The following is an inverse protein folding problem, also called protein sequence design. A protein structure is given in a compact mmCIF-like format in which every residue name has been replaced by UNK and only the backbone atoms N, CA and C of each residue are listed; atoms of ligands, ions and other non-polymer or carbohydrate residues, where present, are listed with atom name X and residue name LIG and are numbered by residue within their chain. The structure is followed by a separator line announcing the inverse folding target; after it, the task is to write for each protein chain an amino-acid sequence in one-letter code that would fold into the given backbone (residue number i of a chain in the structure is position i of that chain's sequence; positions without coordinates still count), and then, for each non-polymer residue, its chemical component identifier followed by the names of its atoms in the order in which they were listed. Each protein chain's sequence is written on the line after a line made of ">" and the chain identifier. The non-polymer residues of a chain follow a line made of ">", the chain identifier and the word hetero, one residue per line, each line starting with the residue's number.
data_IF_811107028510
#
_entry.id   IF_811107028510
#
_cell.length_a   1.000
_cell.length_b   1.000
_cell.length_c   1.000
_cell.angle_alpha   90.00
_cell.angle_beta   90.00
_cell.angle_gamma   90.00
#
_symmetry.space_group_name_H-M   'P 1'
#
loop_
_entity.id
_entity.type
_entity.pdbx_description
1 polymer ?
#
# COMPACT_ATOMS: atom_id res chain seq x y z
N UNK A 1 -0.90 -21.80 -12.00
CA UNK A 1 -1.82 -22.53 -11.62
C UNK A 1 -2.64 -21.92 -10.59
N UNK A 2 -3.73 -22.41 -10.41
CA UNK A 2 -5.27 -21.38 -9.50
C UNK A 2 -4.61 -21.03 -8.69
N UNK A 3 -3.77 -22.38 -7.93
CA UNK A 3 -3.60 -21.84 -6.48
C UNK A 3 -2.57 -20.50 -6.38
N UNK A 4 -1.76 -19.93 -7.25
CA UNK A 4 -0.89 -18.96 -7.37
C UNK A 4 -1.48 -17.48 -7.59
N UNK A 5 -3.00 -17.99 -8.56
CA UNK A 5 -3.49 -16.41 -8.30
C UNK A 5 -4.55 -16.27 -7.41
N UNK A 6 -4.90 -17.22 -6.69
CA UNK A 6 -5.51 -16.82 -5.41
C UNK A 6 -5.03 -16.59 -3.76
N UNK A 7 -4.02 -16.86 -4.04
CA UNK A 7 -2.51 -16.56 -2.97
C UNK A 7 -2.16 -15.03 -3.07
N UNK A 8 -1.92 -14.13 -4.78
CA UNK A 8 -1.98 -13.07 -4.97
C UNK A 8 -2.83 -12.46 -4.94
N UNK A 9 -4.28 -12.77 -4.88
CA UNK A 9 -5.10 -11.74 -4.42
C UNK A 9 -5.39 -11.40 -3.19
N UNK A 10 -5.46 -13.06 -2.02
CA UNK A 10 -4.94 -12.62 -0.72
C UNK A 10 -4.13 -11.21 -0.71
N UNK A 11 -3.01 -11.37 -1.30
CA UNK A 11 -1.87 -10.61 -0.53
C UNK A 11 -1.72 -8.88 -1.12
N UNK A 12 -3.13 -9.24 -1.99
CA UNK A 12 -3.43 -8.42 -2.77
C UNK A 12 -4.16 -7.05 -1.89
N UNK A 13 -5.38 -7.98 -1.30
CA UNK A 13 -6.17 -7.70 -0.23
C UNK A 13 -5.43 -7.03 0.86
N UNK A 14 -4.58 -8.09 1.43
CA UNK A 14 -3.27 -7.62 2.97
C UNK A 14 -3.28 -5.93 2.61
N UNK A 15 -2.02 -5.75 1.33
CA UNK A 15 -1.54 -4.78 1.19
C UNK A 15 -1.93 -3.48 0.60
N UNK A 16 -3.45 -3.74 0.33
CA UNK A 16 -4.46 -2.51 -0.18
C UNK A 16 -5.29 -2.37 1.65
N UNK A 17 -5.18 -2.71 2.23
CA UNK A 17 -6.22 -2.68 3.22
C UNK A 17 -4.67 -2.04 4.67
N UNK A 18 -3.55 -2.64 4.55
CA UNK A 18 -2.18 -2.03 5.48
C UNK A 18 -1.90 -0.61 4.63
N UNK A 19 -2.11 -0.31 3.11
CA UNK A 19 -1.67 1.13 2.52
C UNK A 19 -3.29 2.07 2.97
N UNK A 20 -4.41 1.55 3.22
CA UNK A 20 -5.55 2.34 3.41
C UNK A 20 -5.25 2.70 5.49
N UNK A 21 -5.33 2.06 5.65
CA UNK A 21 -4.53 1.79 7.83
C UNK A 21 -3.85 3.14 7.74
N UNK A 22 -2.31 2.66 6.83
CA UNK A 22 -1.53 3.57 6.83
C UNK A 22 -1.95 5.27 5.99
N UNK A 23 -2.92 5.36 5.07
CA UNK A 23 -3.21 6.41 4.91
C UNK A 23 -3.74 7.40 5.92
N UNK A 24 -4.81 6.59 6.63
CA UNK A 24 -5.65 7.10 8.01
C UNK A 24 -4.89 7.69 8.76
N UNK A 25 -3.59 7.03 9.09
CA UNK A 25 -2.79 7.17 10.24
C UNK A 25 -1.80 8.55 9.92
N UNK A 26 -1.35 8.67 8.80
CA UNK A 26 -0.80 9.94 8.02
C UNK A 26 -2.15 10.96 8.62
N UNK A 27 -2.76 10.89 7.75
CA UNK A 27 -3.81 11.91 7.75
C UNK A 27 -4.49 12.52 9.04
N UNK A 28 -4.28 11.74 10.32
CA UNK A 28 -4.80 12.00 11.68
C UNK A 28 -3.42 12.61 12.00
N UNK A 29 -2.61 12.54 11.75
CA UNK A 29 -1.11 12.95 12.57
C UNK A 29 -0.81 14.26 11.90
N UNK A 30 -1.49 14.87 10.53
CA UNK A 30 -1.01 16.07 9.77
C UNK A 30 -2.30 17.17 10.35
N UNK A 31 -3.09 16.24 11.75
CA UNK A 31 -4.04 17.43 11.96
C UNK A 31 -3.49 17.51 13.09
N UNK A 32 -2.54 17.44 13.67
CA UNK A 32 -1.93 17.55 14.72
C UNK A 32 -1.21 18.52 14.86
N UNK A 33 -1.13 19.38 15.93
CA UNK A 33 -0.31 20.97 15.64
C UNK A 33 1.01 20.74 16.07
N UNK A 34 1.94 20.03 16.56
CA UNK A 34 3.30 19.28 17.27
C UNK A 34 3.23 17.90 16.77
N UNK A 35 3.10 17.42 15.56
CA UNK A 35 2.95 16.56 14.77
C UNK A 35 4.37 16.27 14.68
N UNK A 36 4.99 15.18 14.48
CA UNK A 36 6.15 14.44 14.09
C UNK A 36 6.22 14.29 12.93
N UNK A 37 7.32 15.33 11.97
CA UNK A 37 7.50 15.29 10.50
C UNK A 37 8.42 14.22 10.14
N UNK A 38 9.45 13.30 10.98
CA UNK A 38 9.82 12.36 10.50
C UNK A 38 9.57 11.24 10.51
N UNK A 39 8.31 11.08 11.57
CA UNK A 39 7.50 9.92 11.65
C UNK A 39 6.63 10.13 10.54
N UNK A 40 6.24 11.11 10.11
CA UNK A 40 5.09 11.08 9.00
C UNK A 40 6.05 10.95 7.66
N UNK A 41 7.21 11.13 7.62
CA UNK A 41 7.74 10.95 6.31
C UNK A 41 8.22 9.27 6.17
N UNK A 42 8.59 9.08 7.25
CA UNK A 42 8.51 7.41 7.38
C UNK A 42 7.67 6.60 7.18
N UNK A 43 6.33 7.36 7.74
CA UNK A 43 4.95 6.39 7.29
C UNK A 43 5.09 6.56 5.57
N UNK A 44 4.74 7.70 5.35
CA UNK A 44 4.77 7.81 3.92
C UNK A 44 5.71 7.29 3.20
N UNK A 45 6.98 6.95 3.09
CA UNK A 45 7.54 6.04 2.94
C UNK A 45 7.44 4.75 2.75
N UNK A 46 6.79 4.39 3.87
CA UNK A 46 5.99 2.74 3.43
C UNK A 46 4.89 2.91 2.81
N UNK A 47 4.20 3.29 2.75
CA UNK A 47 2.91 4.19 2.02
C UNK A 47 3.43 3.76 0.77
N UNK A 48 4.01 4.19 0.02
CA UNK A 48 4.72 4.38 -1.17
C UNK A 48 4.95 2.72 -1.50
N UNK A 49 5.87 2.52 -0.68
CA UNK A 49 6.36 1.07 -0.89
C UNK A 49 5.50 -0.04 -1.05
N UNK A 50 4.00 0.14 0.11
CA UNK A 50 3.26 -0.94 -0.14
C UNK A 50 2.31 -0.61 -1.92
N UNK A 51 2.14 1.03 -1.88
CA UNK A 51 1.83 1.02 -2.94
C UNK A 51 2.44 0.73 -4.73
N UNK A 52 3.55 0.61 -4.63
CA UNK A 52 4.52 -0.14 -5.59
C UNK A 52 4.34 -1.75 -5.87
N UNK A 53 4.52 -2.60 -4.57
CA UNK A 53 4.06 -3.99 -4.37
C UNK A 53 3.02 -4.49 -4.95
N UNK A 54 1.79 -3.54 -4.23
CA UNK A 54 0.24 -3.35 -5.49
C UNK A 54 0.15 -3.31 -6.84
N UNK A 55 0.93 -2.25 -6.88
CA UNK A 55 1.14 -2.36 -8.73
C UNK A 55 1.77 -3.37 -9.53
N UNK A 56 2.35 -4.11 -8.61
CA UNK A 56 3.71 -4.82 -8.83
C UNK A 56 2.84 -6.35 -9.15
N UNK A 57 1.55 -6.57 -7.96
CA UNK A 57 0.58 -8.02 -7.74
C UNK A 57 -0.25 -7.33 -9.26
N UNK A 58 -0.99 -6.86 -9.31
CA UNK A 58 -1.82 -5.90 -9.68
C UNK A 58 -1.13 -6.40 -11.77
N UNK A 59 -0.06 -5.84 -11.69
CA UNK A 59 0.60 -6.45 -13.35
C UNK A 59 0.37 -7.78 -13.56
N UNK A 60 0.82 -9.04 -12.35
CA UNK A 60 1.18 -10.20 -12.29
C UNK A 60 -0.64 -10.67 -12.59
N UNK A 61 -1.74 -10.10 -11.95
CA UNK A 61 -3.16 -10.47 -11.98
C UNK A 61 -3.31 -10.23 -13.68
N UNK A 62 -3.29 -9.06 -13.67
CA UNK A 62 -3.80 -8.19 -15.23
C UNK A 62 -2.90 -7.97 -16.18
N UNK A 63 -1.98 -9.03 -16.96
CA UNK A 63 -0.82 -8.76 -17.54
C UNK A 63 -0.47 -7.23 -18.65
N UNK A 64 -1.92 -6.68 -18.33
CA UNK A 64 -1.54 -5.63 -19.40
C UNK A 64 -2.39 -4.48 -18.89
N UNK A 65 -1.80 -3.22 -18.17
CA UNK A 65 -2.33 -2.14 -17.72
C UNK A 65 -1.00 -1.31 -17.85
N UNK A 66 0.19 -0.95 -18.03
CA UNK A 66 1.15 -0.17 -18.34
C UNK A 66 2.22 -0.57 -18.38
N UNK A 67 1.61 0.05 -20.22
CA UNK A 67 2.69 -0.08 -21.44
C UNK A 67 2.86 1.61 -21.48
#
# INVERSE_FOLDING_TARGET
>A
MLQDTEALHRKLAELTQEHRELDEVIATLLQEPHSDQIRISRLKKRKLLLKDMISRINSQLIPDLNA
#
